data_IF_455861707752
#
_entry.id   IF_455861707752
#
_cell.length_a   1.000
_cell.length_b   1.000
_cell.length_c   1.000
_cell.angle_alpha   90.00
_cell.angle_beta   90.00
_cell.angle_gamma   90.00
#
_symmetry.space_group_name_H-M   'P 1'
#
loop_
_entity.id
_entity.type
_entity.pdbx_description
1 polymer ?
#
# COMPACT_ATOMS: atom_id res chain seq x y z
N UNK A 1 15.24 -1.13 -4.40
CA UNK A 1 14.25 -0.72 -3.78
C UNK A 1 14.35 0.60 -2.99
N UNK A 2 14.39 1.87 -2.95
CA UNK A 2 14.67 2.97 -2.64
C UNK A 2 13.55 3.93 -2.12
N UNK A 3 12.43 3.20 -1.92
CA UNK A 3 10.91 3.09 -1.21
C UNK A 3 10.08 2.22 -0.83
N UNK A 4 9.58 2.42 0.36
CA UNK A 4 8.67 1.18 1.08
C UNK A 4 7.18 1.98 0.72
N UNK A 5 6.26 1.88 -0.26
CA UNK A 5 4.98 1.83 -0.24
C UNK A 5 4.32 1.61 -1.26
N UNK A 6 4.95 1.79 -2.47
CA UNK A 6 4.21 0.95 -3.93
C UNK A 6 4.02 -0.73 -4.40
N UNK A 7 5.11 -1.08 -3.75
CA UNK A 7 5.31 -2.42 -3.56
C UNK A 7 5.73 -3.32 -5.09
N UNK A 8 6.52 -2.31 -6.22
CA UNK A 8 6.50 -2.69 -7.16
C UNK A 8 7.37 -3.41 -7.75
N UNK A 9 8.55 -3.88 -6.59
CA UNK A 9 9.58 -4.71 -6.68
C UNK A 9 9.21 -6.33 -7.01
N UNK A 10 7.67 -6.52 -6.55
CA UNK A 10 7.13 -7.86 -6.50
C UNK A 10 6.23 -8.51 -7.64
N UNK A 11 5.61 -6.53 -8.56
CA UNK A 11 4.32 -7.08 -8.87
C UNK A 11 4.97 -6.22 -10.71
N UNK A 12 3.38 -6.62 -11.55
CA UNK A 12 3.45 -6.36 -12.92
C UNK A 12 2.65 -5.05 -13.10
N UNK A 13 2.90 -3.82 -11.80
CA UNK A 13 1.74 -3.04 -12.06
C UNK A 13 2.13 -1.51 -12.57
N UNK A 14 1.94 -0.88 -13.08
CA UNK A 14 2.49 0.46 -13.13
C UNK A 14 0.87 1.62 -13.55
N UNK A 15 1.19 2.63 -13.04
CA UNK A 15 0.42 4.12 -13.00
C UNK A 15 0.87 4.88 -13.65
N UNK A 16 -0.18 5.34 -14.81
CA UNK A 16 0.42 6.08 -15.72
C UNK A 16 -0.56 7.52 -15.88
N UNK A 17 -0.02 8.63 -15.56
CA UNK A 17 -0.64 10.06 -16.09
C UNK A 17 -0.89 10.91 -16.61
N UNK A 18 -1.88 10.94 -17.93
CA UNK A 18 -1.87 11.67 -18.80
C UNK A 18 -1.82 13.47 -18.67
N UNK A 19 -1.72 13.75 -18.62
CA UNK A 19 -2.13 15.15 -18.07
C UNK A 19 -2.91 16.14 -18.62
N UNK A 20 -3.00 15.83 -20.23
CA UNK A 20 -3.67 16.52 -21.15
C UNK A 20 -5.15 16.34 -20.99
N UNK A 21 -5.54 14.73 -20.78
CA UNK A 21 -6.91 14.21 -20.64
C UNK A 21 -7.05 14.16 -18.74
N UNK A 22 -6.01 14.78 -18.08
CA UNK A 22 -7.01 14.73 -16.79
C UNK A 22 -6.83 12.74 -16.17
N UNK A 23 -6.17 11.87 -16.59
CA UNK A 23 -6.26 10.38 -16.79
C UNK A 23 -5.46 9.89 -16.07
N UNK A 24 -5.69 8.87 -14.84
CA UNK A 24 -4.48 8.31 -14.08
C UNK A 24 -4.85 6.88 -13.94
N UNK A 25 -3.89 6.16 -15.05
CA UNK A 25 -4.59 4.95 -15.61
C UNK A 25 -3.36 3.84 -14.98
N UNK A 26 -3.93 2.66 -14.10
CA UNK A 26 -3.02 1.23 -14.04
C UNK A 26 -3.64 0.30 -15.00
N UNK A 27 -1.88 0.31 -15.35
CA UNK A 27 -1.52 0.01 -16.53
C UNK A 27 -0.43 -1.50 -15.96
N UNK A 28 -0.96 -2.76 -17.19
CA UNK A 28 -0.02 -4.12 -16.00
C UNK A 28 -0.88 -5.25 -16.29
N UNK A 29 -0.69 -6.49 -15.74
CA UNK A 29 -1.01 -7.53 -15.50
C UNK A 29 -1.01 -8.53 -16.50
N UNK A 30 0.55 -8.19 -17.13
CA UNK A 30 1.04 -9.19 -18.13
C UNK A 30 2.43 -9.85 -17.15
N UNK A 31 2.56 -11.38 -17.15
CA UNK A 31 3.83 -11.74 -16.81
C UNK A 31 5.45 -10.97 -17.18
N UNK A 32 5.68 -10.88 -18.48
CA UNK A 32 6.26 -10.33 -18.48
C UNK A 32 6.88 -8.48 -18.34
N UNK A 33 6.36 -8.21 -17.71
CA UNK A 33 6.50 -7.06 -16.50
C UNK A 33 7.15 -7.08 -15.13
N UNK A 34 6.71 -8.52 -14.84
CA UNK A 34 7.46 -8.81 -13.47
C UNK A 34 8.44 -8.41 -13.70
N UNK A 35 9.51 -7.77 -12.31
CA UNK A 35 10.90 -7.70 -12.48
C UNK A 35 11.37 -8.97 -12.52
N UNK A 36 12.99 -9.08 -13.29
CA UNK A 36 13.60 -10.58 -13.33
C UNK A 36 14.16 -10.75 -11.63
N UNK A 37 14.48 -9.10 -11.06
CA UNK A 37 15.36 -9.63 -9.85
C UNK A 37 14.68 -8.34 -9.21
N UNK A 38 14.24 -8.30 -7.90
CA UNK A 38 14.17 -7.36 -7.00
C UNK A 38 15.17 -7.31 -6.09
N UNK A 39 16.12 -6.27 -5.81
CA UNK A 39 16.74 -5.65 -4.32
C UNK A 39 15.99 -4.96 -3.74
N UNK A 40 15.86 -5.57 -2.41
CA UNK A 40 14.93 -5.01 -1.25
C UNK A 40 16.12 -4.56 -0.12
N UNK A 41 16.96 -3.67 0.03
CA UNK A 41 17.72 -2.91 1.14
C UNK A 41 17.24 -1.46 1.87
N UNK A 42 17.02 -1.60 2.82
CA UNK A 42 16.47 -1.25 3.62
C UNK A 42 17.51 0.11 3.85
N UNK A 43 18.83 -0.19 3.37
CA UNK A 43 19.52 0.99 3.67
C UNK A 43 19.58 2.25 2.39
N UNK A 44 18.99 2.08 1.56
CA UNK A 44 18.73 2.74 0.09
C UNK A 44 17.01 3.62 1.12
N UNK A 45 16.71 3.47 1.73
CA UNK A 45 15.46 3.74 2.23
C UNK A 45 15.77 4.80 3.01
N UNK A 46 16.84 4.33 4.09
CA UNK A 46 16.96 5.41 5.66
C UNK A 46 16.99 6.96 4.84
N UNK A 47 17.10 7.45 3.80
CA UNK A 47 16.81 9.39 3.65
C UNK A 47 15.83 9.59 3.52
N UNK A 48 15.02 8.57 3.37
CA UNK A 48 13.40 8.82 2.51
C UNK A 48 13.07 9.85 3.82
N UNK A 49 12.58 11.14 3.72
CA UNK A 49 11.98 12.40 4.66
C UNK A 49 11.17 11.22 5.19
N UNK A 50 10.83 12.09 7.21
CA UNK A 50 9.48 11.41 7.32
C UNK A 50 7.80 11.77 6.86
N UNK A 51 7.75 12.77 6.39
CA UNK A 51 6.43 12.61 5.51
C UNK A 51 6.09 11.79 4.34
N UNK A 52 7.53 11.37 3.72
CA UNK A 52 7.24 11.02 2.56
C UNK A 52 7.05 9.09 2.60
N UNK A 53 8.32 9.11 3.91
CA UNK A 53 8.07 7.78 4.72
C UNK A 53 6.73 7.25 5.38
N UNK A 54 5.76 8.79 6.14
CA UNK A 54 4.53 8.34 6.44
C UNK A 54 3.47 8.22 5.15
N UNK A 55 3.40 8.67 4.07
CA UNK A 55 2.99 8.65 3.05
C UNK A 55 3.12 6.78 2.25
N UNK A 56 4.33 6.82 2.14
CA UNK A 56 4.36 5.13 1.31
C UNK A 56 4.01 4.04 2.11
N UNK A 57 4.38 4.60 3.93
CA UNK A 57 4.06 3.42 4.42
C UNK A 57 2.28 2.94 4.90
N UNK A 58 1.67 4.25 4.58
CA UNK A 58 0.50 4.58 4.18
C UNK A 58 -0.04 3.28 3.09
N UNK A 59 0.65 4.08 1.97
CA UNK A 59 0.42 3.02 0.91
C UNK A 59 0.45 1.63 0.51
N UNK A 60 1.59 1.12 1.44
CA UNK A 60 1.63 -0.10 1.36
C UNK A 60 0.60 -0.70 2.44
N UNK A 61 0.01 0.15 3.39
CA UNK A 61 -1.03 -0.24 3.92
C UNK A 61 -2.49 -0.12 3.52
N UNK A 62 -2.71 0.20 2.39
CA UNK A 62 -3.85 0.30 2.11
C UNK A 62 -4.12 -0.44 0.92
N UNK A 63 -3.06 -0.79 0.01
CA UNK A 63 -2.76 -1.80 -0.95
C UNK A 63 -3.10 -3.08 -0.06
N UNK A 64 -2.95 -3.14 1.42
CA UNK A 64 -3.19 -4.74 1.79
C UNK A 64 -4.23 -4.64 2.85
N UNK A 65 -4.92 -3.32 3.01
CA UNK A 65 -6.16 -3.73 3.72
C UNK A 65 -7.26 -3.54 2.78
N UNK A 66 -7.75 -3.17 1.17
CA UNK A 66 -7.89 -3.16 0.58
C UNK A 66 -8.23 -4.63 -0.81
N UNK A 67 -7.12 -5.38 -0.38
CA UNK A 67 -7.03 -6.63 -0.53
C UNK A 67 -7.31 -7.66 0.57
N UNK A 68 -7.29 -6.92 1.64
CA UNK A 68 -7.80 -8.11 2.85
C UNK A 68 -9.28 -8.02 2.35
N UNK A 69 -10.17 -6.37 2.42
CA UNK A 69 -11.30 -6.65 2.33
C UNK A 69 -11.99 -7.21 0.82
N UNK A 70 -11.39 -7.45 -0.19
CA UNK A 70 -11.73 -7.69 -1.16
C UNK A 70 -12.77 -9.34 -1.32
N UNK A 71 -13.19 -9.80 -2.15
CA UNK A 71 -13.92 -10.39 -2.95
C UNK A 71 -12.65 -11.14 -3.38
N UNK A 72 -11.95 -11.37 -3.70
CA UNK A 72 -10.78 -11.93 -4.33
C UNK A 72 -9.52 -12.55 -3.44
N UNK A 73 -9.67 -12.55 -2.54
CA UNK A 73 -9.12 -13.06 -1.25
C UNK A 73 -8.77 -14.25 -1.72
N UNK A 74 -7.62 -14.79 -0.87
CA UNK A 74 -7.43 -16.17 -0.30
C UNK A 74 -6.79 -16.35 0.98
N UNK A 75 -6.24 -18.05 1.47
CA UNK A 75 -5.31 -17.93 2.59
C UNK A 75 -4.17 -17.57 2.03
N UNK A 76 -3.61 -17.54 0.96
CA UNK A 76 -2.41 -16.97 0.65
C UNK A 76 -2.52 -15.62 0.46
N UNK A 77 -3.49 -15.12 0.08
CA UNK A 77 -3.57 -13.42 -0.20
C UNK A 77 -3.86 -13.15 1.48
N UNK A 78 -4.51 -13.66 2.22
CA UNK A 78 -4.62 -13.68 3.77
C UNK A 78 -3.52 -13.11 4.87
N UNK A 79 -2.58 -14.48 3.98
CA UNK A 79 -0.95 -14.32 5.01
C UNK A 79 -0.25 -12.83 4.74
N UNK A 80 -0.26 -12.66 3.16
CA UNK A 80 0.84 -11.80 2.90
C UNK A 80 0.16 -10.03 3.44
N UNK A 81 -1.00 -10.29 3.40
CA UNK A 81 -2.12 -8.84 3.57
C UNK A 81 -1.36 -8.83 5.40
N UNK A 82 -2.20 -9.71 6.18
CA UNK A 82 -2.19 -9.71 7.27
C UNK A 82 -0.55 -9.62 7.78
N UNK A 83 0.69 -9.87 7.37
CA UNK A 83 1.94 -9.78 7.70
C UNK A 83 2.39 -8.33 7.66
N UNK A 84 1.76 -7.77 6.23
CA UNK A 84 2.30 -6.63 5.93
C UNK A 84 0.92 -5.24 6.57
N UNK A 85 0.36 -5.68 6.71
CA UNK A 85 -0.64 -4.91 8.13
C UNK A 85 -0.12 -4.79 9.35
N UNK A 86 0.18 -5.93 10.11
CA UNK A 86 1.01 -5.85 11.51
C UNK A 86 2.18 -5.27 11.05
N UNK A 87 3.14 -5.28 10.24
CA UNK A 87 4.75 -4.74 10.41
C UNK A 87 4.41 -3.20 9.94
N UNK A 88 3.03 -2.64 9.24
CA UNK A 88 3.06 -1.02 9.09
C UNK A 88 2.55 -0.56 10.98
N UNK A 89 1.58 -1.60 11.13
CA UNK A 89 0.76 -1.16 12.74
C UNK A 89 2.06 -1.17 13.51
N UNK A 90 3.06 -1.73 13.58
CA UNK A 90 4.13 -1.57 14.57
C UNK A 90 5.57 -0.93 14.49
N UNK A 91 5.89 -0.67 13.05
CA UNK A 91 6.75 0.18 12.72
C UNK A 91 6.76 1.51 12.13
N UNK A 92 5.74 2.02 11.44
CA UNK A 92 5.27 2.97 10.42
C UNK A 92 5.65 4.33 11.58
N UNK A 93 5.10 4.06 12.61
CA UNK A 93 5.50 5.74 13.90
C UNK A 93 7.11 5.70 13.84
N UNK A 94 7.70 4.34 14.62
CA UNK A 94 9.04 4.51 14.51
C UNK A 94 9.83 5.14 13.46
N UNK A 95 9.66 4.63 12.01
CA UNK A 95 10.35 4.90 11.06
C UNK A 95 10.37 6.46 10.66
N UNK A 96 8.91 6.66 10.67
CA UNK A 96 8.50 8.71 10.73
C UNK A 96 9.48 9.10 11.75
N UNK A 97 9.26 9.15 12.91
CA UNK A 97 10.07 9.28 14.51
C UNK A 97 11.30 9.19 13.53
N UNK A 98 11.72 8.49 13.51
CA UNK A 98 14.08 8.44 13.51
C UNK A 98 13.79 7.67 11.69
N UNK A 99 14.24 8.00 10.83
CA UNK A 99 14.57 7.91 9.72
C UNK A 99 15.85 7.09 9.67
N UNK A 100 16.43 6.84 10.93
CA UNK A 100 17.68 5.94 11.12
C UNK A 100 17.51 4.69 11.96
N UNK A 101 16.64 4.78 12.43
CA UNK A 101 15.95 3.33 12.83
C UNK A 101 15.67 1.63 12.15
N UNK A 102 16.80 1.38 11.80
CA UNK A 102 17.07 0.31 10.81
C UNK A 102 16.11 -0.81 10.89
N UNK A 103 16.05 -1.26 12.16
CA UNK A 103 15.01 -2.27 12.37
C UNK A 103 13.39 -1.75 11.84
N UNK A 104 13.02 0.01 12.17
CA UNK A 104 11.80 0.00 11.57
C UNK A 104 12.27 -0.05 10.26
N UNK A 105 13.22 0.44 9.48
CA UNK A 105 13.05 0.47 8.01
C UNK A 105 13.18 -0.99 7.32
N UNK A 106 13.43 -1.84 7.65
CA UNK A 106 13.64 -3.50 7.67
C UNK A 106 12.44 -3.79 7.35
N UNK A 107 11.49 -3.82 8.62
CA UNK A 107 10.00 -3.99 8.86
C UNK A 107 8.83 -3.13 7.77
N UNK A 108 9.38 -1.67 7.77
CA UNK A 108 8.57 -1.11 6.70
C UNK A 108 9.16 -1.92 5.02
N UNK A 109 10.16 -1.96 4.95
CA UNK A 109 11.23 -3.15 3.26
C UNK A 109 9.54 -4.09 3.22
N UNK A 110 9.53 -5.05 4.31
CA UNK A 110 9.11 -6.16 4.52
C UNK A 110 8.14 -6.04 3.91
N UNK A 111 7.16 -4.75 5.07
CA UNK A 111 5.36 -4.45 4.34
C UNK A 111 5.09 -4.00 3.26
N UNK A 112 6.32 -3.67 2.79
CA UNK A 112 6.05 -2.95 0.82
C UNK A 112 5.95 -3.95 0.41
N UNK A 113 6.84 -5.15 0.61
CA UNK A 113 7.37 -6.31 -0.51
C UNK A 113 5.94 -6.77 0.15
N UNK A 114 5.61 -7.13 0.99
CA UNK A 114 4.32 -7.85 0.99
C UNK A 114 2.92 -7.50 0.45
N UNK A 115 2.83 -5.93 0.56
CA UNK A 115 1.78 -5.20 -0.21
C UNK A 115 1.45 -5.63 -1.70
N UNK A 116 2.98 -5.63 -1.84
CA UNK A 116 2.78 -5.36 -3.54
C UNK A 116 2.57 -6.96 -3.60
N UNK A 117 3.03 -8.36 -3.02
CA UNK A 117 2.51 -9.61 -3.49
C UNK A 117 1.10 -10.01 -3.05
N UNK A 118 0.41 -9.07 -2.24
CA UNK A 118 -1.04 -8.73 -2.16
C UNK A 118 -1.97 -8.43 -3.67
N UNK A 119 -1.07 -7.51 -4.38
CA UNK A 119 -1.79 -6.80 -5.61
C UNK A 119 -1.77 -7.96 -6.25
N UNK A 120 -0.59 -8.79 -6.05
CA UNK A 120 -0.52 -10.17 -7.60
C UNK A 120 -1.32 -10.93 -7.26
N UNK A 121 -1.65 -11.60 -6.03
CA UNK A 121 -2.29 -12.96 -5.45
C UNK A 121 -3.83 -12.30 -4.60
N UNK A 122 -4.19 -11.22 -4.89
CA UNK A 122 -5.83 -10.49 -4.59
C UNK A 122 -5.91 -9.57 -5.48
N UNK A 123 -6.51 -8.34 -5.15
CA UNK A 123 -7.09 -7.27 -6.05
C UNK A 123 -7.18 -6.07 -4.55
N UNK A 124 -7.01 -4.94 -4.62
CA UNK A 124 -7.21 -3.56 -4.82
C UNK A 124 -8.62 -3.69 -4.45
N UNK A 125 -9.30 -2.92 -3.84
CA UNK A 125 -11.10 -2.76 -4.24
C UNK A 125 -10.97 -1.02 -5.16
N UNK A 126 -11.44 -0.14 -4.35
CA UNK A 126 -11.90 1.35 -4.85
C UNK A 126 -11.55 1.78 -4.23
N UNK A 127 -10.82 2.51 -3.27
CA UNK A 127 -9.72 3.38 -2.99
C UNK A 127 -8.90 3.72 -3.42
N UNK A 128 -7.64 2.82 -3.82
CA UNK A 128 -6.69 3.86 -4.81
C UNK A 128 -7.14 3.83 -6.05
N UNK A 129 -8.29 2.88 -6.74
CA UNK A 129 -9.42 3.96 -7.91
C UNK A 129 -9.69 5.34 -7.41
N UNK A 130 -10.33 5.69 -6.52
CA UNK A 130 -10.58 6.88 -6.34
C UNK A 130 -9.89 7.82 -5.61
N UNK A 131 -8.66 7.48 -5.26
CA UNK A 131 -7.32 8.45 -5.32
C UNK A 131 -6.99 8.93 -6.78
N UNK A 132 -6.76 7.70 -6.98
CA UNK A 132 -6.22 7.75 -8.98
C UNK A 132 -6.93 8.99 -9.81
N UNK A 133 -8.25 9.07 -9.66
CA UNK A 133 -9.09 9.62 -10.32
C UNK A 133 -9.40 11.39 -9.74
N UNK A 134 -8.70 11.59 -8.38
CA UNK A 134 -8.59 13.23 -7.60
C UNK A 134 -7.20 13.06 -8.26
N UNK A 135 -6.11 12.33 -7.75
CA UNK A 135 -4.66 12.89 -7.89
C UNK A 135 -4.71 13.18 -9.58
N UNK A 136 -4.94 12.63 -10.61
CA UNK A 136 -5.34 13.17 -12.12
C UNK A 136 -5.77 14.48 -12.13
N UNK A 137 -6.57 15.42 -11.43
CA UNK A 137 -7.26 16.62 -11.32
C UNK A 137 -6.07 17.16 -10.58
N UNK A 138 -5.47 16.63 -9.34
CA UNK A 138 -4.29 17.57 -8.65
C UNK A 138 -3.22 16.93 -9.04
N UNK A 139 -2.50 16.98 -9.59
CA UNK A 139 -1.17 16.58 -9.57
C UNK A 139 0.12 16.72 -8.83
N UNK A 140 -0.21 17.65 -8.39
CA UNK A 140 0.72 18.22 -6.76
C UNK A 140 0.39 17.25 -5.92
N UNK A 141 -0.73 16.36 -5.74
CA UNK A 141 -1.08 15.81 -4.51
C UNK A 141 0.02 14.60 -4.20
N UNK A 142 0.51 14.64 -3.41
CA UNK A 142 1.35 13.29 -3.16
C UNK A 142 0.30 11.62 -3.09
N UNK A 143 0.63 10.77 -3.95
CA UNK A 143 -0.43 9.62 -4.43
C UNK A 143 -0.90 9.00 -2.20
N UNK A 144 0.06 8.95 -1.41
CA UNK A 144 0.07 8.17 -0.33
C UNK A 144 -0.74 9.72 0.62
N UNK A 145 -0.71 11.07 0.40
CA UNK A 145 -1.78 11.75 1.03
C UNK A 145 -3.25 11.80 0.57
N UNK A 146 -3.41 11.40 -0.39
CA UNK A 146 -4.46 11.50 -1.31
C UNK A 146 -4.95 10.54 -0.44
N UNK A 147 -4.57 9.30 -0.43
CA UNK A 147 -5.41 7.81 0.34
C UNK A 147 -5.35 8.10 1.78
N UNK A 148 -5.22 8.80 2.57
CA UNK A 148 -5.19 9.24 3.79
C UNK A 148 -6.20 10.21 3.39
N UNK A 149 -6.93 10.84 2.78
CA UNK A 149 -7.68 11.68 2.66
C UNK A 149 -8.92 11.24 2.66
N UNK A 150 -8.63 10.31 2.15
CA UNK A 150 -10.52 9.23 1.62
C UNK A 150 -10.09 8.57 2.83
N UNK A 151 -9.43 7.39 3.05
CA UNK A 151 -9.45 5.92 4.36
C UNK A 151 -10.62 6.29 4.64
N UNK A 152 -10.69 7.10 6.06
CA UNK A 152 -11.65 7.43 7.14
C UNK A 152 -13.46 7.04 6.65
N UNK A 153 -13.04 7.99 5.65
CA UNK A 153 -14.71 7.57 4.68
C UNK A 153 -15.01 6.74 4.07
N UNK A 154 -13.86 6.20 3.82
CA UNK A 154 -13.99 4.58 2.90
C UNK A 154 -14.13 3.90 4.04
N UNK A 155 -13.48 3.25 4.48
CA UNK A 155 -13.66 2.12 5.93
C UNK A 155 -14.96 2.14 6.77
N UNK A 156 -14.80 3.13 7.25
CA UNK A 156 -16.52 3.62 7.84
C UNK A 156 -17.70 2.92 6.80
N UNK A 157 -17.68 3.64 5.41
CA UNK A 157 -18.61 3.41 5.22
C UNK A 157 -18.76 1.33 4.87
N UNK A 158 -17.44 0.55 4.64
CA UNK A 158 -17.36 -0.29 4.58
C UNK A 158 -18.30 -1.23 6.37
N UNK A 159 -17.25 -0.55 7.26
CA UNK A 159 -18.01 -0.71 8.57
C UNK A 159 -19.65 -0.62 8.78
N UNK A 160 -20.21 0.62 8.51
CA UNK A 160 -21.70 0.46 8.98
C UNK A 160 -22.52 -0.23 7.71
N UNK A 161 -21.79 -0.92 6.41
CA UNK A 161 -22.55 -1.46 5.97
C UNK A 161 -23.10 -3.21 6.35
N UNK A 162 -21.89 -3.65 7.33
CA UNK A 162 -21.54 -5.02 8.04
C UNK A 162 -21.09 -5.68 6.57
N UNK A 163 -20.30 -5.51 5.74
CA UNK A 163 -20.08 -6.37 4.64
C UNK A 163 -19.20 -7.49 5.06
N UNK A 164 -18.26 -6.95 5.99
CA UNK A 164 -17.04 -8.08 6.33
C UNK A 164 -15.97 -8.10 7.61
N UNK A 165 -17.03 -7.73 8.38
CA UNK A 165 -16.88 -7.07 9.80
C UNK A 165 -15.70 -8.26 10.76
N UNK A 166 -15.95 -9.32 10.30
CA UNK A 166 -14.37 -10.36 10.52
C UNK A 166 -13.18 -9.89 10.49
N UNK A 167 -13.32 -9.41 8.89
CA UNK A 167 -11.99 -9.12 8.25
C UNK A 167 -11.63 -7.84 9.08
N UNK A 168 -12.60 -6.66 9.60
CA UNK A 168 -12.37 -5.26 9.89
C UNK A 168 -11.61 -6.19 11.66
N UNK A 169 -12.29 -6.40 12.06
CA UNK A 169 -11.78 -7.37 13.50
C UNK A 169 -10.34 -8.03 13.40
N UNK A 170 -10.08 -8.85 12.42
CA UNK A 170 -8.77 -9.44 12.05
C UNK A 170 -7.72 -7.99 11.49
N UNK A 171 -7.70 -6.99 11.14
CA UNK A 171 -6.53 -5.95 10.72
C UNK A 171 -7.06 -5.30 11.83
N UNK A 172 -8.16 -5.07 12.54
CA UNK A 172 -7.46 -4.52 14.04
C UNK A 172 -7.07 -5.03 14.93
N UNK A 173 -7.15 -5.90 15.25
CA UNK A 173 -5.92 -6.91 15.96
C UNK A 173 -4.82 -6.57 15.05
N UNK A 174 -4.48 -7.02 13.84
CA UNK A 174 -2.77 -7.33 13.12
C UNK A 174 -2.42 -5.61 13.40
N UNK A 175 -3.44 -4.48 13.80
CA UNK A 175 -3.13 -2.99 13.46
C UNK A 175 -2.24 -2.68 15.33
N UNK A 176 -2.91 -3.88 16.19
CA UNK A 176 -2.14 -3.71 17.80
C UNK A 176 -3.50 -3.25 18.27
#
# INVERSE_FOLDING_TARGET
>A
TTTAGTGSEVDQWGVVTNPATNEKIGCGGMDSLFPTLAVVDPELMATVPAKFTAYQGFDALFHSTEGFISKANSLMSDMVQLAAIENVGKYLARAVRDGSDMEAREHMAFANTMSGYSMVVGACTSEHAMEHAMSAYHGDLPHGAGLIMISKEYYTHFVNKHCCDDRFIRMAKALG
#
